data_IF_170899447304
#
_entry.id   IF_170899447304
#
_cell.length_a   1.000
_cell.length_b   1.000
_cell.length_c   1.000
_cell.angle_alpha   90.00
_cell.angle_beta   90.00
_cell.angle_gamma   90.00
#
_symmetry.space_group_name_H-M   'P 1'
#
loop_
_entity.id
_entity.type
_entity.pdbx_description
1 polymer ?
#
# COMPACT_ATOMS: atom_id res chain seq x y z
N UNK A 1 22.46 19.07 -1.43
CA UNK A 1 21.45 18.93 -2.51
C UNK A 1 20.22 18.05 -2.34
N UNK A 2 18.99 18.62 -1.60
CA UNK A 2 18.12 17.84 -1.73
C UNK A 2 17.41 17.63 -2.94
N UNK A 3 17.53 15.97 -3.43
CA UNK A 3 16.67 15.76 -4.45
C UNK A 3 15.38 15.94 -4.32
N UNK A 4 14.91 17.04 -4.95
CA UNK A 4 13.45 17.20 -5.58
C UNK A 4 13.02 16.01 -6.21
N UNK A 5 12.49 15.01 -5.64
CA UNK A 5 11.62 14.00 -6.63
C UNK A 5 10.47 14.79 -6.95
N UNK A 6 10.89 15.04 -8.39
CA UNK A 6 10.18 15.08 -9.41
C UNK A 6 8.29 14.42 -9.19
N UNK A 7 7.74 14.92 -7.77
CA UNK A 7 6.76 14.77 -8.00
C UNK A 7 5.64 15.61 -8.30
N UNK A 8 4.30 15.39 -8.83
CA UNK A 8 3.66 15.90 -9.49
C UNK A 8 2.57 16.74 -8.33
N UNK A 9 3.00 18.29 -7.86
CA UNK A 9 2.90 19.29 -7.17
C UNK A 9 1.78 19.98 -8.30
N UNK A 10 0.83 19.89 -8.60
CA UNK A 10 0.29 20.87 -8.95
C UNK A 10 -1.47 21.51 -7.92
N UNK A 11 -0.42 22.71 -7.61
CA UNK A 11 -0.68 23.62 -6.57
C UNK A 11 -1.41 22.80 -5.20
N UNK A 12 -0.77 21.29 -4.69
CA UNK A 12 -0.85 20.94 -3.61
C UNK A 12 -1.88 20.12 -3.58
N UNK A 13 -2.92 20.16 -4.58
CA UNK A 13 -3.76 18.63 -5.04
C UNK A 13 -2.92 17.51 -5.66
N UNK A 14 -3.74 16.35 -4.95
CA UNK A 14 -3.56 15.11 -5.59
C UNK A 14 -4.49 14.62 -6.59
N UNK A 15 -3.53 14.44 -7.84
CA UNK A 15 -4.85 14.08 -8.90
C UNK A 15 -5.57 12.31 -8.52
N UNK A 16 -6.65 12.55 -8.11
CA UNK A 16 -7.14 10.94 -7.29
C UNK A 16 -7.64 10.17 -8.38
N UNK A 17 -7.54 10.13 -9.62
CA UNK A 17 -7.67 9.68 -10.78
C UNK A 17 -6.61 8.59 -10.92
N UNK A 18 -5.72 8.63 -10.14
CA UNK A 18 -4.74 7.71 -10.33
C UNK A 18 -5.21 6.06 -9.34
N UNK A 19 -6.53 6.56 -8.34
CA UNK A 19 -6.61 4.74 -8.17
C UNK A 19 -7.47 4.56 -9.08
N UNK A 20 -8.30 4.92 -10.01
CA UNK A 20 -8.77 4.20 -10.86
C UNK A 20 -8.00 3.75 -12.38
N UNK A 21 -6.68 4.64 -12.57
CA UNK A 21 -6.01 3.87 -13.52
C UNK A 21 -5.12 2.87 -12.86
N UNK A 22 -4.83 3.01 -11.42
CA UNK A 22 -4.06 1.40 -10.76
C UNK A 22 -5.01 0.26 -11.12
N UNK A 23 -6.34 0.76 -10.31
CA UNK A 23 -7.06 -0.50 -10.46
C UNK A 23 -7.75 -0.90 -12.01
N UNK A 24 -7.74 -0.11 -13.20
CA UNK A 24 -8.00 -0.70 -14.21
C UNK A 24 -6.86 -1.68 -15.09
N UNK A 25 -5.16 -1.14 -14.50
CA UNK A 25 -4.02 -1.82 -14.86
C UNK A 25 -4.06 -2.88 -14.00
N UNK A 26 -4.18 -3.28 -13.15
CA UNK A 26 -4.54 -4.31 -11.93
C UNK A 26 -5.83 -5.62 -12.42
N UNK A 27 -6.80 -4.53 -13.18
CA UNK A 27 -8.14 -5.78 -13.50
C UNK A 27 -7.52 -6.03 -14.81
N UNK A 28 -6.81 -5.08 -16.07
CA UNK A 28 -5.99 -5.50 -16.93
C UNK A 28 -5.14 -6.56 -16.92
N UNK A 29 -4.25 -6.78 -16.45
CA UNK A 29 -3.10 -7.81 -16.12
C UNK A 29 -4.09 -9.08 -15.54
N UNK A 30 -4.95 -9.16 -14.64
CA UNK A 30 -5.39 -9.86 -14.39
C UNK A 30 -6.64 -10.80 -15.24
N UNK A 31 -7.23 -10.37 -15.49
CA UNK A 31 -8.16 -10.56 -16.66
C UNK A 31 -7.67 -11.12 -18.42
N UNK A 32 -6.65 -10.33 -18.42
CA UNK A 32 -5.71 -10.84 -20.02
C UNK A 32 -4.30 -12.13 -19.40
N UNK A 33 -3.74 -12.39 -18.47
CA UNK A 33 -2.82 -12.86 -18.10
C UNK A 33 -2.55 -13.58 -16.76
N UNK A 34 -3.92 -13.38 -15.74
CA UNK A 34 -4.28 -14.16 -14.83
C UNK A 34 -3.74 -13.63 -13.67
N UNK A 35 -3.98 -14.47 -12.49
CA UNK A 35 -3.83 -14.02 -11.17
C UNK A 35 -2.26 -14.13 -10.99
N UNK A 36 -1.56 -15.15 -11.36
CA UNK A 36 -0.38 -15.17 -11.14
C UNK A 36 1.13 -14.73 -11.90
N UNK A 37 0.63 -13.77 -12.80
CA UNK A 37 1.20 -12.90 -13.50
C UNK A 37 0.50 -11.14 -12.82
N UNK A 38 -0.40 -11.38 -12.13
CA UNK A 38 -0.85 -10.04 -11.37
C UNK A 38 0.16 -9.92 -10.05
N UNK A 39 0.74 -11.03 -9.24
CA UNK A 39 1.40 -11.57 -8.36
C UNK A 39 3.18 -11.16 -8.79
N UNK A 40 3.19 -11.31 -9.70
CA UNK A 40 4.51 -11.43 -10.29
C UNK A 40 5.06 -9.70 -10.46
N UNK A 41 3.40 -9.20 -11.21
CA UNK A 41 4.05 -7.50 -12.13
C UNK A 41 4.21 -6.74 -9.99
N UNK A 42 3.34 -6.72 -9.61
CA UNK A 42 2.98 -6.75 -8.20
C UNK A 42 4.58 -6.72 -7.06
N UNK A 43 4.82 -8.32 -7.11
CA UNK A 43 6.33 -8.67 -6.72
C UNK A 43 7.16 -7.72 -7.20
N UNK A 44 7.59 -7.65 -8.40
CA UNK A 44 8.42 -7.16 -8.71
C UNK A 44 8.31 -5.38 -8.98
N UNK A 45 7.07 -4.74 -8.30
CA UNK A 45 6.90 -3.35 -8.20
C UNK A 45 7.13 -3.48 -6.53
N UNK A 46 6.72 -4.23 -5.68
CA UNK A 46 7.11 -4.15 -4.45
C UNK A 46 9.28 -4.31 -4.06
N UNK A 47 9.77 -4.78 -4.84
CA UNK A 47 10.80 -5.38 -4.68
C UNK A 47 12.19 -4.36 -5.43
N UNK A 48 11.49 -3.63 -6.55
CA UNK A 48 11.75 -3.24 -7.48
C UNK A 48 11.99 -1.56 -7.50
N UNK A 49 10.69 -1.26 -7.39
CA UNK A 49 10.12 0.36 -7.76
C UNK A 49 10.23 0.78 -6.52
N UNK A 50 9.80 -0.11 -5.00
CA UNK A 50 9.81 0.54 -3.87
C UNK A 50 11.05 -0.24 -2.98
N UNK A 51 12.59 -0.36 -4.41
CA UNK A 51 13.43 -0.83 -3.77
C UNK A 51 13.86 -0.36 -2.12
N UNK A 52 13.72 0.68 -1.88
CA UNK A 52 14.56 1.54 -0.79
C UNK A 52 13.49 1.24 0.58
N UNK A 53 12.34 0.93 0.42
CA UNK A 53 11.50 0.44 1.58
C UNK A 53 11.56 -0.88 1.71
N UNK A 54 11.49 -2.01 0.57
CA UNK A 54 12.21 -3.70 0.70
C UNK A 54 13.27 -3.53 1.61
N UNK A 55 14.41 -2.89 0.79
CA UNK A 55 15.73 -3.41 1.50
C UNK A 55 15.91 -2.66 2.85
N UNK A 56 15.17 -1.53 3.70
CA UNK A 56 14.74 -1.57 5.12
C UNK A 56 14.36 -2.32 5.91
N UNK A 57 13.42 -2.87 5.19
CA UNK A 57 12.50 -4.14 5.73
C UNK A 57 13.45 -5.31 5.88
N UNK A 58 14.16 -5.48 4.64
CA UNK A 58 15.05 -6.95 4.92
C UNK A 58 16.41 -6.02 5.91
N UNK A 59 16.73 -4.76 6.11
CA UNK A 59 17.80 -5.62 7.03
C UNK A 59 17.09 -4.66 8.43
N UNK A 60 15.76 -4.76 8.85
CA UNK A 60 15.02 -4.83 10.17
C UNK A 60 14.66 -3.50 10.37
N UNK A 61 14.45 -2.70 9.54
CA UNK A 61 14.32 -1.12 9.24
C UNK A 61 12.70 -1.25 8.71
N UNK A 62 11.79 -0.63 9.90
CA UNK A 62 10.49 -0.35 9.44
C UNK A 62 10.19 0.83 8.93
N UNK A 63 11.17 1.92 8.98
CA UNK A 63 10.73 3.17 9.34
C UNK A 63 10.35 3.64 7.81
N UNK A 64 10.97 3.13 6.67
CA UNK A 64 10.57 3.85 5.55
C UNK A 64 9.07 3.60 5.07
N UNK A 65 8.49 1.94 5.40
CA UNK A 65 7.34 1.60 5.48
C UNK A 65 6.15 2.69 6.02
N UNK A 66 6.67 2.89 7.57
CA UNK A 66 6.12 3.27 8.40
C UNK A 66 5.98 5.24 8.01
N UNK A 67 6.70 5.67 7.88
CA UNK A 67 7.01 7.32 6.92
C UNK A 67 6.09 7.37 5.00
N UNK A 68 6.03 6.10 4.54
CA UNK A 68 5.59 6.03 3.51
C UNK A 68 3.98 5.82 3.93
N UNK A 69 3.44 5.46 4.43
CA UNK A 69 2.32 5.24 4.94
C UNK A 69 1.42 6.85 5.26
N UNK A 70 2.48 7.26 6.29
CA UNK A 70 2.24 8.66 6.98
C UNK A 70 1.94 9.61 5.76
N UNK A 71 2.99 9.60 4.82
CA UNK A 71 2.91 10.24 3.98
C UNK A 71 1.79 10.37 3.05
N UNK A 72 1.62 9.05 2.54
CA UNK A 72 0.13 9.13 1.75
C UNK A 72 -0.71 9.35 2.46
N UNK A 73 -1.11 8.99 3.58
CA UNK A 73 -2.52 9.46 4.43
C UNK A 73 -3.03 10.72 4.13
N UNK A 74 -1.66 11.11 5.04
CA UNK A 74 -1.87 12.95 5.05
C UNK A 74 -1.67 13.63 3.23
N UNK A 75 -1.71 13.27 2.60
CA UNK A 75 -1.44 13.75 1.41
C UNK A 75 -2.56 13.62 0.62
N UNK A 76 -3.65 12.52 0.77
CA UNK A 76 -4.96 12.08 0.66
C UNK A 76 -5.76 12.61 1.71
N UNK A 77 -5.89 13.24 2.39
CA UNK A 77 -6.70 13.60 3.46
C UNK A 77 -7.48 12.75 4.48
N UNK A 78 -6.98 11.07 4.52
CA UNK A 78 -6.88 10.72 5.24
C UNK A 78 -7.37 10.23 6.55
N UNK A 79 -9.44 9.72 6.89
CA UNK A 79 -9.30 9.73 8.17
C UNK A 79 -8.38 8.47 9.01
N UNK A 80 -7.20 8.62 9.52
CA UNK A 80 -6.84 7.60 9.73
C UNK A 80 -5.88 8.05 11.17
N UNK A 81 -5.32 6.67 12.21
CA UNK A 81 -4.76 6.91 12.50
C UNK A 81 -3.38 5.79 12.44
N UNK A 82 -2.37 5.50 12.70
CA UNK A 82 -0.90 5.14 12.59
C UNK A 82 0.06 5.38 14.12
N UNK A 83 -0.08 4.73 14.44
CA UNK A 83 0.72 3.99 15.56
C UNK A 83 1.85 3.19 15.77
N UNK A 84 3.16 3.23 16.35
CA UNK A 84 4.01 2.81 16.24
C UNK A 84 4.06 1.85 17.40
N UNK A 85 4.47 0.48 17.63
CA UNK A 85 4.40 -0.30 18.37
C UNK A 85 5.72 -1.12 18.64
N UNK A 86 5.84 -1.56 19.54
CA UNK A 86 7.09 -2.35 19.84
C UNK A 86 7.44 -3.40 18.81
N UNK A 87 8.61 -2.75 17.36
CA UNK A 87 8.96 -3.50 16.05
C UNK A 87 7.59 -3.51 15.56
N UNK A 88 6.76 -2.46 15.28
CA UNK A 88 6.57 -2.66 14.31
C UNK A 88 5.70 -1.28 14.10
N UNK A 89 4.11 -1.06 13.84
CA UNK A 89 3.29 -0.29 13.53
C UNK A 89 1.73 -0.48 13.25
N UNK A 90 0.74 0.01 13.55
CA UNK A 90 -0.70 -0.41 13.13
C UNK A 90 -1.31 1.38 12.47
N UNK A 91 -1.55 0.89 10.81
CA UNK A 91 -2.34 1.82 10.29
C UNK A 91 -3.90 1.26 10.41
N UNK A 92 -4.70 1.95 11.23
CA UNK A 92 -5.95 1.92 11.04
C UNK A 92 -6.45 2.92 9.93
N UNK A 93 -7.23 2.93 8.88
CA UNK A 93 -8.04 3.98 8.04
C UNK A 93 -9.72 3.08 8.25
N UNK A 94 -9.85 4.58 8.62
CA UNK A 94 -11.94 4.69 8.68
C UNK A 94 -12.40 5.03 7.77
N UNK A 95 -11.99 5.28 6.55
CA UNK A 95 -12.48 6.11 5.59
C UNK A 95 -11.52 6.13 4.28
N UNK A 96 -11.48 4.98 3.60
CA UNK A 96 -10.49 4.94 2.45
C UNK A 96 -10.91 5.91 1.17
N UNK A 97 -9.40 6.58 1.16
CA UNK A 97 -9.55 7.75 -0.05
C UNK A 97 -9.98 7.02 -1.33
N UNK A 98 -9.25 6.16 -1.32
CA UNK A 98 -9.20 5.25 -2.36
C UNK A 98 -10.74 4.71 -3.15
N UNK A 99 -11.33 3.81 -2.16
CA UNK A 99 -12.57 3.41 -2.14
C UNK A 99 -13.80 4.41 -2.28
N UNK A 100 -13.33 5.44 -1.36
CA UNK A 100 -14.42 6.84 -1.19
C UNK A 100 -14.34 6.87 -3.12
N UNK A 101 -13.10 7.40 -3.63
CA UNK A 101 -13.05 8.41 -4.82
C UNK A 101 -13.52 7.11 -5.95
N UNK A 102 -13.41 6.07 -5.45
CA UNK A 102 -14.13 5.25 -6.66
C UNK A 102 -15.33 4.79 -6.59
N UNK A 103 -16.43 5.00 -5.58
CA UNK A 103 -17.43 4.94 -5.19
C UNK A 103 -18.31 6.19 -6.11
N UNK A 104 -17.41 7.55 -5.76
CA UNK A 104 -18.30 8.75 -6.21
C UNK A 104 -18.08 8.77 -7.59
N UNK A 105 -16.83 8.02 -8.20
CA UNK A 105 -17.33 8.02 -9.90
C UNK A 105 -17.83 6.95 -10.19
N UNK A 106 -18.32 6.32 -9.45
CA UNK A 106 -19.13 5.32 -9.64
C UNK A 106 -18.30 4.02 -10.47
N UNK A 107 -17.50 4.01 -10.26
CA UNK A 107 -16.35 2.99 -10.62
C UNK A 107 -16.30 1.47 -9.70
N UNK A 108 -16.90 0.62 -10.15
CA UNK A 108 -17.17 -1.17 -9.29
C UNK A 108 -15.76 -1.70 -9.51
N UNK A 109 -16.07 -2.35 -8.26
CA UNK A 109 -14.97 -3.49 -8.35
C UNK A 109 -13.56 -2.89 -7.75
N UNK A 110 -13.57 -1.67 -6.51
CA UNK A 110 -12.54 -1.58 -6.09
C UNK A 110 -11.81 -1.37 -4.80
N UNK A 111 -12.68 -3.18 -4.35
CA UNK A 111 -12.13 -3.75 -3.33
C UNK A 111 -11.10 -4.53 -4.10
N UNK A 112 -11.16 -5.09 -5.18
CA UNK A 112 -9.35 -5.15 -6.31
C UNK A 112 -8.00 -4.69 -5.76
N UNK A 113 -8.32 -3.16 -5.01
CA UNK A 113 -7.00 -2.62 -4.88
C UNK A 113 -6.68 -2.98 -3.56
N UNK A 114 -7.54 -3.85 -2.75
CA UNK A 114 -7.20 -4.37 -1.33
C UNK A 114 -6.46 -5.22 -1.58
N UNK A 115 -7.19 -5.98 -2.79
CA UNK A 115 -6.28 -7.81 -2.98
C UNK A 115 -4.94 -6.72 -3.60
N UNK A 116 -4.88 -6.22 -4.32
CA UNK A 116 -3.36 -5.35 -4.96
C UNK A 116 -2.18 -5.33 -3.45
N UNK A 117 -3.12 -4.17 -2.80
CA UNK A 117 -2.07 -3.61 -1.19
C UNK A 117 -1.92 -5.07 -0.62
N UNK A 118 -2.41 -6.45 -0.22
CA UNK A 118 -1.83 -7.35 -0.09
C UNK A 118 -1.14 -8.24 -0.41
N UNK A 119 -0.30 -8.50 -2.15
CA UNK A 119 0.26 -8.94 -2.73
C UNK A 119 0.96 -7.62 -2.55
N UNK A 120 1.23 -6.62 -2.58
CA UNK A 120 2.39 -5.88 -2.39
C UNK A 120 2.73 -5.97 -0.93
N UNK A 121 2.10 -6.30 -0.07
CA UNK A 121 2.65 -6.32 1.13
C UNK A 121 3.57 -7.38 1.35
N UNK A 122 3.14 -8.25 0.72
CA UNK A 122 3.32 -9.54 0.67
C UNK A 122 5.04 -9.24 0.56
N UNK A 123 5.22 -8.97 -1.23
CA UNK A 123 6.67 -8.28 -1.73
C UNK A 123 7.09 -7.28 -0.99
N UNK A 124 7.00 -6.12 -0.58
CA UNK A 124 7.50 -5.23 0.30
C UNK A 124 8.04 -5.98 1.93
N UNK A 125 7.66 -7.20 2.09
CA UNK A 125 7.99 -8.32 3.54
C UNK A 125 8.65 -9.09 3.32
N UNK A 126 8.74 -9.10 1.60
CA UNK A 126 9.61 -10.46 1.51
C UNK A 126 11.33 -10.82 1.99
N UNK A 127 11.64 -12.02 2.17
CA UNK A 127 13.03 -12.11 2.52
C UNK A 127 12.99 -10.90 4.17
N UNK A 128 12.51 -10.59 4.53
CA UNK A 128 12.40 -9.59 6.15
C UNK A 128 11.88 -10.74 7.18
N UNK A 129 11.84 -9.77 8.23
CA UNK A 129 11.97 -10.49 9.43
C UNK A 129 10.62 -9.89 9.57
N UNK A 130 9.96 -9.08 9.10
CA UNK A 130 8.02 -8.72 9.14
C UNK A 130 7.44 -9.10 8.02
N UNK A 131 5.89 -8.83 8.66
CA UNK A 131 4.84 -9.42 7.81
C UNK A 131 4.04 -7.82 7.93
N UNK A 132 2.79 -7.70 7.25
CA UNK A 132 2.13 -6.82 7.22
C UNK A 132 0.55 -7.55 6.61
N UNK A 133 -0.20 -7.76 8.07
CA UNK A 133 -1.39 -8.03 8.03
C UNK A 133 -2.65 -7.22 7.75
N UNK A 134 -3.48 -7.52 6.54
CA UNK A 134 -4.75 -6.38 6.21
C UNK A 134 -5.79 -6.91 6.74
N UNK A 135 -6.91 -6.25 7.64
CA UNK A 135 -7.71 -6.44 7.51
C UNK A 135 -8.81 -6.14 7.01
N UNK A 136 -10.07 -5.73 6.90
CA UNK A 136 -10.92 -5.31 6.19
C UNK A 136 -12.04 -5.14 7.64
N UNK A 137 -11.77 -3.88 7.19
CA UNK A 137 -12.92 -3.79 8.81
C UNK A 137 -14.47 -3.06 8.64
N UNK A 138 -14.66 -2.96 7.22
CA UNK A 138 -16.00 -2.25 6.52
C UNK A 138 -15.76 -2.37 5.02
N UNK A 139 -16.63 -1.66 4.75
CA UNK A 139 -16.20 -1.12 3.45
C UNK A 139 -15.42 -0.34 2.88
N UNK A 140 -15.19 0.27 3.38
CA UNK A 140 -14.05 1.79 3.44
C UNK A 140 -12.96 1.80 4.43
N UNK A 141 -13.12 0.80 5.56
CA UNK A 141 -12.21 0.48 6.09
C UNK A 141 -11.31 -0.43 6.45
N UNK A 142 -10.29 -0.55 7.19
CA UNK A 142 -8.99 -1.48 7.15
C UNK A 142 -8.00 -1.20 8.35
N UNK A 143 -7.86 -2.09 8.76
CA UNK A 143 -6.42 -2.03 9.51
C UNK A 143 -5.25 -3.19 8.93
N UNK A 144 -4.06 -1.85 8.62
CA UNK A 144 -2.59 -3.04 8.03
C UNK A 144 -1.61 -2.68 9.29
N UNK A 145 -1.50 -3.88 9.90
CA UNK A 145 -0.47 -4.90 11.47
C UNK A 145 0.66 -5.04 10.54
N UNK A 146 1.94 -4.07 10.77
CA UNK A 146 3.57 -4.48 10.32
C UNK A 146 4.01 -5.30 11.96
N UNK A 147 4.62 -6.13 11.71
CA UNK A 147 5.03 -6.72 12.82
C UNK A 147 6.24 -7.40 12.18
N UNK A 148 6.68 -8.03 13.55
CA UNK A 148 7.73 -9.31 13.08
C UNK A 148 7.03 -10.24 12.77
N UNK A 149 7.66 -11.14 12.26
CA UNK A 149 6.82 -13.15 11.93
C UNK A 149 7.33 -13.59 13.02
N UNK A 150 6.45 -14.19 13.65
CA UNK A 150 6.51 -15.29 14.84
C UNK A 150 7.74 -16.47 14.16
N UNK A 151 8.75 -16.29 14.81
CA UNK A 151 9.43 -17.90 14.39
C UNK A 151 8.79 -18.83 15.15
N UNK A 152 8.23 -20.17 14.31
CA UNK A 152 8.18 -20.96 15.21
C UNK A 152 9.18 -22.31 15.30
N UNK A 153 9.18 -22.08 16.66
CA UNK A 153 10.24 -22.87 17.33
C UNK A 153 9.81 -24.28 17.54
#
# INVERSE_FOLDING_TARGET
MKQQLLRYESGGELHRDFHASILDGVNYVRDNYGDGALREVLFETGTKVYKTLHEKLVAGDPSELIAWWRYYMDREGADYTLEETDGGAVLTVRDCPALKHLENRKIEGGKMLCTATRILNEAFCSNSPYEIILDETGEHSCRQILRRRVVAV
#
